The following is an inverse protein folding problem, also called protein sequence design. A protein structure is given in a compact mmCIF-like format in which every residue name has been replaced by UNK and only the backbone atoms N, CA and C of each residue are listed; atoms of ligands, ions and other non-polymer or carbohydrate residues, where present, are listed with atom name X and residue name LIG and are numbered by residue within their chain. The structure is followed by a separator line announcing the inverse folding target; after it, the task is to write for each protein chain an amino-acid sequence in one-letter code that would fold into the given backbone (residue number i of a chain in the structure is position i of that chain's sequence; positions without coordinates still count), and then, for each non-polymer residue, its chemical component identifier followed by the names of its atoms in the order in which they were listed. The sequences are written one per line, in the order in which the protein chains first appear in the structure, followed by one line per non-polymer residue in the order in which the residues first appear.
data_IF_457293898560
#
_entry.id   IF_457293898560
#
_cell.length_a   1.000
_cell.length_b   1.000
_cell.length_c   1.000
_cell.angle_alpha   90.00
_cell.angle_beta   90.00
_cell.angle_gamma   90.00
#
_symmetry.space_group_name_H-M   'P 1'
#
loop_
_entity.id
_entity.type
_entity.pdbx_description
1 polymer ?
#
# COMPACT_ATOMS: atom_id res chain seq x y z
N UNK A 1 -22.45 -9.00 -10.19
CA UNK A 1 -22.21 -8.72 -8.95
C UNK A 1 -20.79 -8.08 -8.33
N UNK A 2 -21.48 -7.11 -8.34
CA UNK A 2 -19.49 -6.25 -7.97
C UNK A 2 -18.77 -6.91 -6.69
N UNK A 3 -18.31 -8.09 -7.06
CA UNK A 3 -17.39 -8.65 -6.16
C UNK A 3 -16.31 -7.74 -5.32
N UNK A 4 -16.06 -8.14 -4.14
CA UNK A 4 -14.78 -7.79 -3.29
C UNK A 4 -13.80 -7.19 -3.86
N UNK A 5 -13.38 -5.95 -4.00
CA UNK A 5 -12.68 -4.87 -4.84
C UNK A 5 -11.16 -6.10 -4.75
N UNK A 6 -10.30 -6.66 -6.00
CA UNK A 6 -8.94 -6.99 -6.08
C UNK A 6 -8.03 -6.77 -6.03
N UNK A 7 -7.76 -5.53 -5.14
CA UNK A 7 -6.50 -4.73 -5.04
C UNK A 7 -5.23 -5.83 -4.38
N UNK A 8 -5.80 -6.87 -3.84
CA UNK A 8 -4.85 -7.30 -3.12
C UNK A 8 -3.83 -8.17 -4.48
N UNK A 9 -4.53 -8.60 -5.22
CA UNK A 9 -3.43 -9.02 -6.49
C UNK A 9 -2.85 -7.89 -7.35
N UNK A 10 -3.21 -6.35 -7.22
CA UNK A 10 -2.31 -5.40 -7.63
C UNK A 10 -1.04 -5.22 -6.64
N UNK A 11 -1.49 -5.17 -5.36
CA UNK A 11 -0.99 -4.71 -4.41
C UNK A 11 0.57 -5.65 -4.32
N UNK A 12 0.10 -7.49 -5.03
CA UNK A 12 0.85 -8.38 -4.89
C UNK A 12 2.23 -8.34 -6.19
N UNK A 13 1.50 -7.77 -7.14
CA UNK A 13 2.21 -7.63 -8.14
C UNK A 13 2.86 -6.24 -8.32
N UNK A 14 2.43 -5.29 -8.08
CA UNK A 14 3.34 -4.10 -7.66
C UNK A 14 3.97 -3.93 -5.88
N UNK A 15 4.47 -4.73 -5.04
CA UNK A 15 4.73 -4.73 -3.64
C UNK A 15 5.11 -3.68 -3.42
N UNK A 16 5.96 -2.43 -4.62
CA UNK A 16 6.27 -1.70 -3.54
C UNK A 16 6.01 -0.31 -2.95
N UNK A 17 6.45 0.05 -1.88
CA UNK A 17 6.05 1.25 -1.03
C UNK A 17 5.43 2.32 -2.32
N UNK A 18 6.65 2.57 -3.11
CA UNK A 18 6.08 3.70 -4.35
C UNK A 18 5.04 3.55 -4.43
N UNK A 19 3.78 2.40 -4.85
CA UNK A 19 2.95 2.54 -5.60
C UNK A 19 1.98 1.75 -4.36
N UNK A 20 2.12 2.15 -3.13
CA UNK A 20 1.33 2.08 -1.63
C UNK A 20 0.27 3.14 -1.80
N UNK A 21 0.50 4.46 -2.12
CA UNK A 21 -0.45 5.37 -2.78
C UNK A 21 -1.76 5.01 -3.48
N UNK A 22 -0.96 4.42 -4.64
CA UNK A 22 -1.47 4.21 -6.05
C UNK A 22 -2.77 2.69 -5.57
N UNK A 23 -2.44 2.42 -4.77
CA UNK A 23 -3.08 0.81 -4.15
C UNK A 23 -4.40 1.64 -3.41
N UNK A 24 -3.76 2.49 -2.43
CA UNK A 24 -5.42 3.08 -1.80
C UNK A 24 -5.92 3.73 -2.12
N UNK A 25 -5.69 5.06 -3.35
CA UNK A 25 -6.56 5.66 -4.22
C UNK A 25 -7.42 4.53 -5.51
N UNK A 26 -6.62 3.40 -5.67
CA UNK A 26 -7.45 2.64 -6.48
C UNK A 26 -8.64 1.87 -5.53
N UNK A 27 -8.28 1.39 -4.07
CA UNK A 27 -8.88 0.50 -3.56
C UNK A 27 -10.38 1.85 -2.55
N UNK A 28 -9.82 2.98 -2.61
CA UNK A 28 -11.39 4.02 -2.28
C UNK A 28 -12.19 4.43 -3.53
N UNK A 29 -11.44 4.41 -4.71
CA UNK A 29 -11.97 4.75 -6.01
C UNK A 29 -12.87 3.57 -6.42
N UNK A 30 -12.54 1.99 -6.09
CA UNK A 30 -13.70 1.12 -6.28
C UNK A 30 -14.55 0.79 -5.22
N UNK A 31 -14.65 1.23 -3.94
CA UNK A 31 -14.55 1.20 -3.01
C UNK A 31 -16.33 1.70 -3.32
N UNK A 32 -16.16 2.99 -3.87
CA UNK A 32 -17.20 3.96 -4.46
C UNK A 32 -18.83 3.30 -4.81
N UNK A 33 -18.36 2.28 -5.58
CA UNK A 33 -19.26 2.33 -6.38
C UNK A 33 -20.25 0.74 -5.44
N UNK A 34 -19.89 0.35 -4.80
CA UNK A 34 -19.88 -0.76 -4.05
C UNK A 34 -21.42 -0.80 -3.45
N UNK A 35 -22.32 -1.72 -2.90
CA UNK A 35 -23.23 -1.48 -2.10
C UNK A 35 -23.11 -1.48 -0.60
N UNK A 36 -23.86 -0.99 0.08
CA UNK A 36 -23.23 -0.43 1.86
C UNK A 36 -22.95 -1.59 2.69
N UNK A 37 -23.59 -2.79 2.14
CA UNK A 37 -23.17 -3.97 2.88
C UNK A 37 -21.52 -4.38 2.67
N UNK A 38 -21.23 -4.40 1.90
CA UNK A 38 -19.77 -4.17 1.19
C UNK A 38 -19.06 -3.56 1.79
N UNK A 39 -19.06 -2.18 1.89
CA UNK A 39 -18.36 -0.74 2.30
C UNK A 39 -18.29 -1.30 3.62
N UNK A 40 -19.02 -1.24 4.04
CA UNK A 40 -18.94 -2.05 5.57
C UNK A 40 -17.94 -2.91 6.39
N UNK A 41 -17.53 -3.50 5.45
CA UNK A 41 -16.28 -4.65 5.28
C UNK A 41 -15.36 -3.98 4.72
N UNK A 42 -15.34 -3.20 3.80
CA UNK A 42 -14.17 -2.69 3.55
C UNK A 42 -13.20 -1.19 3.79
N UNK A 43 -14.14 -0.53 4.10
CA UNK A 43 -13.92 0.62 5.35
C UNK A 43 -12.39 0.64 6.06
N UNK A 44 -12.99 -0.46 6.97
CA UNK A 44 -11.99 -0.84 7.95
C UNK A 44 -10.51 -1.45 7.32
N UNK A 45 -10.65 -1.50 5.97
CA UNK A 45 -9.31 -2.11 5.43
C UNK A 45 -8.90 -1.01 4.97
N UNK A 46 -9.64 0.30 4.40
CA UNK A 46 -8.95 1.40 4.16
C UNK A 46 -8.29 2.13 5.27
N UNK A 47 -9.61 2.16 6.19
CA UNK A 47 -8.41 3.16 7.63
C UNK A 47 -7.21 2.54 7.75
N UNK A 48 -7.23 0.71 8.14
CA UNK A 48 -5.96 0.23 8.43
C UNK A 48 -4.65 0.66 7.53
N UNK A 49 -4.88 0.77 6.12
CA UNK A 49 -3.93 0.93 5.26
C UNK A 49 -4.20 2.65 4.85
N UNK A 50 -4.46 3.48 5.49
CA UNK A 50 -4.42 4.94 5.49
C UNK A 50 -3.63 5.70 5.29
N UNK A 51 -2.18 4.99 6.22
CA UNK A 51 -0.69 5.27 6.18
C UNK A 51 -0.31 5.82 4.89
N UNK A 52 -0.71 5.19 4.10
CA UNK A 52 -0.40 5.34 2.05
C UNK A 52 -1.09 6.21 1.59
N UNK A 53 -1.99 7.24 2.25
CA UNK A 53 -2.72 8.50 1.99
C UNK A 53 -1.64 9.65 2.28
N UNK A 54 -0.61 9.60 3.44
CA UNK A 54 0.38 10.63 3.66
C UNK A 54 0.62 11.50 3.08
N UNK A 55 0.83 12.82 2.90
CA UNK A 55 1.41 13.95 2.39
C UNK A 55 2.57 12.95 1.47
N UNK A 56 3.34 12.48 2.51
CA UNK A 56 4.56 11.95 2.30
C UNK A 56 4.96 10.92 1.06
N UNK A 57 3.87 10.10 1.71
CA UNK A 57 3.87 8.76 0.63
C UNK A 57 3.22 9.58 -0.56
N UNK A 58 2.23 10.38 -0.71
CA UNK A 58 1.87 10.95 -2.22
C UNK A 58 3.02 11.78 -2.92
N UNK A 59 3.65 12.47 -2.38
CA UNK A 59 5.08 12.79 -2.95
C UNK A 59 5.73 11.76 -3.56
N UNK A 60 6.29 10.69 -2.73
CA UNK A 60 7.03 9.44 -3.09
C UNK A 60 6.29 9.19 -4.29
N UNK A 61 4.89 8.42 -4.51
CA UNK A 61 4.45 7.95 -5.25
C UNK A 61 4.10 8.88 -6.65
N UNK A 62 4.32 10.13 -6.60
CA UNK A 62 4.42 11.07 -7.64
C UNK A 62 6.10 11.58 -8.37
N UNK A 63 6.76 11.40 -7.37
CA UNK A 63 8.74 11.30 -7.97
C UNK A 63 9.09 10.11 -8.50
N UNK A 64 8.08 8.85 -8.71
CA UNK A 64 8.52 8.05 -9.08
C UNK A 64 7.08 7.34 -9.69
N UNK A 65 6.43 8.04 -10.02
CA UNK A 65 5.41 7.74 -11.41
C UNK A 65 6.10 8.08 -12.93
N UNK A 66 5.65 7.03 -13.63
CA UNK A 66 5.86 7.09 -14.90
C UNK A 66 6.27 8.06 -15.83
N UNK A 67 5.35 9.19 -15.44
CA UNK A 67 4.40 10.38 -16.00
C UNK A 67 5.88 11.32 -15.84
N UNK A 68 6.77 11.71 -16.78
CA UNK A 68 7.78 12.71 -16.30
C UNK A 68 6.48 14.49 -15.48
N UNK A 69 6.01 14.72 -16.28
CA UNK A 69 5.02 15.83 -15.74
C UNK A 69 4.25 15.77 -14.52
N UNK A 70 4.42 14.63 -14.11
CA UNK A 70 3.92 14.19 -12.95
C UNK A 70 5.37 14.27 -11.94
N UNK A 71 6.37 13.96 -11.90
CA UNK A 71 7.78 13.53 -11.02
C UNK A 71 7.91 14.60 -11.11
N UNK A 72 8.11 15.73 -12.51
CA UNK A 72 8.72 17.14 -11.87
C UNK A 72 7.56 18.18 -10.85
N UNK A 73 6.54 17.57 -11.18
CA UNK A 73 5.13 18.55 -10.06
C UNK A 73 5.46 17.73 -8.52
N UNK A 74 5.94 16.02 -8.21
CA UNK A 74 6.43 16.00 -7.28
C UNK A 74 7.21 16.77 -6.36
N UNK A 75 8.38 16.58 -7.62
CA UNK A 75 10.25 17.52 -6.86
C UNK A 75 9.75 18.89 -7.06
N UNK A 76 8.30 19.76 -7.65
CA UNK A 76 8.76 21.27 -7.23
C UNK A 76 7.89 21.11 -5.93
N UNK A 77 6.35 20.09 -5.46
CA UNK A 77 5.91 20.28 -4.33
C UNK A 77 6.89 19.91 -3.40
N UNK A 78 8.34 19.28 -3.50
CA UNK A 78 9.03 18.84 -1.77
C UNK A 78 9.85 20.10 -2.17
N UNK A 79 10.50 20.96 -3.18
CA UNK A 79 11.04 22.00 -2.70
C UNK A 79 10.34 22.91 -2.34
N UNK A 80 8.24 23.15 -2.51
CA UNK A 80 7.98 24.27 -2.33
C UNK A 80 7.25 24.09 -0.75
N UNK A 81 7.12 22.65 -0.31
CA UNK A 81 7.29 22.42 1.23
C UNK A 81 8.27 22.35 2.11
N UNK A 82 9.19 23.41 1.55
CA UNK A 82 10.38 23.48 2.76
C UNK A 82 9.59 24.53 3.67
N UNK A 83 9.05 24.04 4.82
CA UNK A 83 8.41 25.00 5.75
C UNK A 83 9.82 25.55 6.80
N UNK A 84 10.87 25.95 5.99
CA UNK A 84 12.18 26.66 6.56
C UNK A 84 11.33 27.93 7.32
N UNK A 85 10.66 28.68 7.09
CA UNK A 85 9.92 29.87 7.36
C UNK A 85 8.86 29.91 8.20
N UNK A 86 8.52 28.38 8.32
CA UNK A 86 7.24 28.18 9.19
C UNK A 86 7.33 27.41 10.38
N UNK A 87 8.62 26.96 10.76
CA UNK A 87 8.93 25.90 11.70
C UNK A 87 9.92 26.96 12.26
N UNK A 88 10.45 26.95 14.02
CA UNK A 88 11.43 27.31 15.04
C UNK A 88 12.24 26.16 14.71
N UNK A 89 13.06 25.31 13.74
CA UNK A 89 14.03 24.73 13.22
C UNK A 89 15.25 24.69 14.50
N UNK A 90 15.23 25.51 15.58
CA UNK A 90 15.95 25.50 16.68
C UNK A 90 15.40 25.03 17.95
N UNK A 91 13.78 24.77 17.58
CA UNK A 91 13.06 23.97 18.81
C UNK A 91 13.23 22.83 18.58
N UNK A 92 13.27 22.53 17.65
CA UNK A 92 12.35 20.86 16.65
C UNK A 92 13.75 20.27 16.10
N UNK A 93 13.86 18.62 16.77
CA UNK A 93 14.87 17.64 15.98
C UNK A 93 14.16 17.11 14.54
N UNK A 94 15.02 18.18 14.04
CA UNK A 94 15.15 17.68 12.24
C UNK A 94 15.40 16.80 11.96
N UNK A 95 14.77 15.85 11.58
CA UNK A 95 14.81 14.27 11.44
C UNK A 95 14.58 14.37 9.62
N UNK A 96 15.63 13.77 8.81
CA UNK A 96 14.73 13.37 7.23
C UNK A 96 14.20 12.21 7.33
N UNK A 97 13.15 12.34 6.30
CA UNK A 97 11.79 11.29 6.52
C UNK A 97 12.73 10.16 5.94
N UNK A 98 12.94 8.93 6.65
CA UNK A 98 13.42 7.76 6.66
C UNK A 98 14.02 6.97 5.22
N UNK A 99 12.54 7.62 4.22
CA UNK A 99 12.90 7.09 2.74
C UNK A 99 13.38 8.08 1.97
N UNK A 100 13.91 9.35 2.47
CA UNK A 100 14.49 10.27 1.36
C UNK A 100 15.73 10.72 2.20
N UNK A 101 15.91 10.24 3.36
CA UNK A 101 17.15 10.52 4.22
C UNK A 101 18.57 9.89 3.23
N UNK A 102 18.57 9.34 2.68
CA UNK A 102 19.84 9.11 1.70
C UNK A 102 19.83 10.06 0.30
N UNK A 103 18.78 10.53 0.19
CA UNK A 103 18.77 11.59 -0.93
C UNK A 103 18.98 13.01 -0.69
N UNK A 104 20.36 13.31 -0.96
CA UNK A 104 20.42 14.98 -0.95
C UNK A 104 20.02 16.22 -1.43
N UNK A 105 19.86 17.29 -1.37
CA UNK A 105 18.64 18.17 -1.37
C UNK A 105 19.78 18.47 -2.94
N UNK A 106 20.45 18.51 -3.21
CA UNK A 106 21.19 18.81 -4.68
C UNK A 106 21.17 18.08 -5.43
N UNK A 107 21.17 16.79 -5.32
CA UNK A 107 20.25 15.87 -5.99
C UNK A 107 18.95 15.88 -6.97
N UNK A 108 18.28 16.61 -6.03
CA UNK A 108 16.93 16.83 -5.88
C UNK A 108 16.97 17.89 -6.85
N UNK A 109 17.92 19.18 -6.28
CA UNK A 109 17.79 20.19 -7.37
C UNK A 109 18.14 20.16 -8.74
N UNK A 110 19.31 19.63 -9.40
CA UNK A 110 19.88 19.00 -10.42
C UNK A 110 19.10 18.50 -11.24
N UNK A 111 18.43 17.03 -10.58
CA UNK A 111 17.32 16.52 -11.74
C UNK A 111 15.86 17.47 -11.65
N UNK A 112 15.44 18.42 -10.70
CA UNK A 112 14.70 19.65 -11.72
C UNK A 112 15.07 20.29 -13.00
N UNK A 113 16.71 20.69 -12.98
CA UNK A 113 17.05 21.53 -14.23
C UNK A 113 17.49 20.95 -15.38
N UNK A 114 18.00 19.12 -15.06
CA UNK A 114 18.17 18.78 -16.10
C UNK A 114 16.92 17.60 -16.17
N UNK A 115 15.99 18.07 -17.57
CA UNK A 115 14.53 17.67 -17.94
C UNK A 115 15.25 15.75 -18.48
N UNK A 116 16.16 15.63 -18.53
CA UNK A 116 16.72 14.23 -19.27
C UNK A 116 16.83 13.24 -18.05
N UNK A 117 16.82 13.63 -16.71
CA UNK A 117 17.17 12.71 -15.44
C UNK A 117 16.41 12.62 -14.44
N UNK A 118 15.27 12.45 -14.81
CA UNK A 118 14.40 12.94 -13.61
C UNK A 118 13.97 11.65 -12.52
N UNK A 119 14.83 10.33 -12.87
CA UNK A 119 14.63 9.39 -11.86
C UNK A 119 15.43 9.02 -10.63
N UNK A 120 14.85 9.81 -9.58
CA UNK A 120 15.34 9.15 -8.14
C UNK A 120 14.79 7.84 -8.15
N UNK A 121 16.31 7.16 -7.48
CA UNK A 121 16.36 5.66 -6.63
C UNK A 121 16.33 5.96 -5.17
N UNK A 122 14.71 5.43 -5.38
CA UNK A 122 13.75 5.32 -3.38
C UNK A 122 14.24 4.06 -3.53
N UNK A 123 14.56 4.05 -2.29
CA UNK A 123 14.45 2.56 -1.52
C UNK A 123 13.52 2.27 -1.48
N UNK A 124 13.17 0.64 -2.33
CA UNK A 124 12.17 0.35 -2.23
C UNK A 124 11.86 -0.93 -1.26
N UNK A 125 10.98 -0.79 -0.49
CA UNK A 125 10.49 -1.42 0.73
C UNK A 125 8.96 -1.84 0.68
N UNK A 126 8.80 -3.57 0.98
CA UNK A 126 7.49 -3.83 0.81
C UNK A 126 6.50 -3.13 1.16
N UNK A 127 5.14 -3.25 0.11
CA UNK A 127 4.09 -2.29 1.00
C UNK A 127 2.87 -3.16 1.36
N UNK A 128 3.18 -4.79 0.95
CA UNK A 128 2.12 -5.53 1.22
C UNK A 128 2.49 -6.31 2.78
N UNK A 129 1.79 -6.84 3.29
CA UNK A 129 1.56 -7.75 4.19
C UNK A 129 1.55 -9.16 4.54
N UNK A 130 2.34 -9.62 5.10
CA UNK A 130 2.00 -11.14 5.04
C UNK A 130 0.08 -11.57 5.22
N UNK A 131 0.02 -11.00 5.88
CA UNK A 131 -1.70 -10.71 5.32
C UNK A 131 -2.38 -10.80 3.83
N UNK A 132 -1.73 -10.03 3.23
CA UNK A 132 -2.00 -9.99 1.88
C UNK A 132 -1.71 -11.30 1.11
N UNK A 133 -0.56 -11.67 1.54
CA UNK A 133 0.02 -13.26 0.93
C UNK A 133 -0.91 -14.40 1.19
N UNK A 134 -1.45 -14.29 2.59
CA UNK A 134 -2.17 -15.23 2.82
C UNK A 134 -3.34 -14.88 2.17
N UNK A 135 -4.01 -14.22 2.15
CA UNK A 135 -5.10 -13.66 1.22
C UNK A 135 -5.26 -14.35 -0.24
N UNK A 136 -4.15 -13.93 -1.11
CA UNK A 136 -4.07 -14.69 -2.44
C UNK A 136 -3.72 -15.75 -2.45
N UNK A 137 -2.96 -16.85 -1.28
CA UNK A 137 -2.80 -18.06 -1.67
C UNK A 137 -4.14 -18.52 -1.19
N UNK A 138 -5.14 -18.10 -0.19
CA UNK A 138 -6.59 -18.42 -0.54
C UNK A 138 -7.50 -18.07 -1.30
N UNK A 139 -7.17 -17.34 -2.10
CA UNK A 139 -7.93 -16.80 -3.29
C UNK A 139 -7.56 -17.80 -4.71
N UNK A 140 -6.34 -17.89 -4.53
CA UNK A 140 -5.61 -18.96 -5.99
C UNK A 140 -6.24 -20.40 -5.36
N UNK A 141 -5.93 -20.51 -4.31
CA UNK A 141 -6.80 -22.19 -3.92
C UNK A 141 -8.21 -22.72 -4.15
N UNK A 142 -8.94 -21.44 -3.64
CA UNK A 142 -10.33 -21.10 -4.14
C UNK A 142 -10.91 -21.43 -5.69
N UNK A 143 -9.54 -21.16 -6.81
CA UNK A 143 -9.84 -20.66 -8.00
C UNK A 143 -9.42 -22.07 -8.68
N UNK A 144 -8.42 -22.60 -8.07
CA UNK A 144 -8.19 -23.87 -8.53
C UNK A 144 -9.18 -25.09 -8.10
N UNK A 145 -9.81 -25.05 -7.17
CA UNK A 145 -10.73 -26.32 -6.46
C UNK A 145 -12.61 -25.71 -6.92
N UNK A 146 -12.46 -24.78 -7.08
CA UNK A 146 -14.21 -24.99 -7.49
C UNK A 146 -14.16 -23.83 -9.11
N UNK A 147 -15.69 -23.70 -9.54
CA UNK A 147 -15.71 -23.12 -10.52
C UNK A 147 -16.82 -22.15 -10.51
N UNK A 148 -16.67 -20.81 -10.79
CA UNK A 148 -17.99 -19.86 -10.60
C UNK A 148 -17.98 -19.06 -9.46
N UNK A 149 -18.18 -17.85 -9.19
CA UNK A 149 -18.37 -16.61 -8.06
C UNK A 149 -19.03 -17.13 -6.62
N UNK A 150 -20.27 -17.74 -6.81
CA UNK A 150 -20.71 -18.24 -5.63
C UNK A 150 -20.04 -19.22 -4.76
N UNK A 151 -19.59 -20.25 -5.73
CA UNK A 151 -18.71 -21.51 -4.96
C UNK A 151 -17.42 -20.98 -4.73
N UNK A 152 -16.48 -20.22 -5.10
CA UNK A 152 -15.22 -19.83 -4.45
C UNK A 152 -15.25 -18.70 -3.24
N UNK A 153 -16.72 -17.90 -3.38
CA UNK A 153 -16.81 -17.59 -1.95
C UNK A 153 -17.46 -17.84 -0.96
N UNK A 154 -17.77 -19.17 -1.52
CA UNK A 154 -18.39 -19.94 -0.28
C UNK A 154 -17.19 -20.98 0.15
N UNK A 155 -16.37 -21.39 -0.58
CA UNK A 155 -14.75 -22.06 -0.49
C UNK A 155 -13.87 -20.97 0.53
N UNK A 156 -14.01 -19.54 0.41
CA UNK A 156 -13.14 -18.67 0.92
C UNK A 156 -13.48 -18.44 2.42
N UNK A 157 -14.89 -18.49 2.64
CA UNK A 157 -16.09 -17.89 3.72
C UNK A 157 -15.69 -19.55 4.23
N UNK A 158 -16.01 -20.40 4.11
CA UNK A 158 -16.08 -21.46 5.03
C UNK A 158 -14.17 -22.10 5.32
N UNK A 159 -13.27 -21.60 4.47
CA UNK A 159 -11.79 -21.96 5.18
C UNK A 159 -11.67 -20.57 6.08
N UNK A 160 -12.32 -19.88 6.21
CA UNK A 160 -11.90 -18.41 7.30
C UNK A 160 -12.51 -19.25 8.29
N UNK A 161 -13.63 -19.61 8.55
CA UNK A 161 -14.35 -20.03 9.92
C UNK A 161 -14.00 -21.11 10.07
N UNK A 162 -13.32 -22.25 9.56
CA UNK A 162 -12.18 -23.27 9.96
C UNK A 162 -11.82 -22.84 10.70
N UNK A 163 -10.74 -21.83 9.94
CA UNK A 163 -9.39 -21.36 10.34
C UNK A 163 -9.70 -20.49 11.69
N UNK A 164 -10.68 -20.06 11.81
CA UNK A 164 -10.79 -19.01 13.60
C UNK A 164 -11.35 -20.36 14.74
N UNK A 165 -12.36 -21.48 14.11
CA UNK A 165 -12.61 -22.26 14.60
C UNK A 165 -11.45 -23.19 15.22
N UNK A 166 -9.88 -23.32 14.67
CA UNK A 166 -8.74 -24.03 14.93
C UNK A 166 -8.40 -23.05 16.53
N UNK A 167 -8.12 -24.30 17.22
CA UNK A 167 -7.31 -23.24 18.79
C UNK A 167 -5.80 -22.54 18.32
N UNK A 168 -5.64 -22.10 19.22
CA UNK A 168 -4.57 -20.81 18.81
C UNK A 168 -3.72 -21.47 19.78
N UNK A 169 -2.24 -21.77 19.21
CA UNK A 169 -1.09 -22.67 19.91
C UNK A 169 -0.51 -21.24 19.35
N UNK A 170 0.02 -20.80 20.68
CA UNK A 170 1.48 -19.95 21.32
C UNK A 170 2.75 -20.34 21.15
N UNK A 171 2.91 -21.88 21.39
CA UNK A 171 4.51 -22.34 21.48
C UNK A 171 3.67 -23.82 20.70
N UNK A 172 4.74 -24.49 19.59
CA UNK A 172 5.37 -25.66 19.31
C UNK A 172 4.41 -26.79 20.09
N UNK A 173 4.93 -26.70 21.26
CA UNK A 173 4.63 -27.83 22.69
C UNK A 173 2.99 -27.60 22.82
N UNK A 174 1.94 -26.47 22.55
CA UNK A 174 1.10 -26.36 22.63
C UNK A 174 0.30 -27.80 21.38
N UNK A 175 0.55 -27.68 21.27
CA UNK A 175 -0.27 -28.53 19.62
C UNK A 175 0.11 -29.92 20.17
N UNK A 176 -0.53 -31.17 20.40
CA UNK A 176 -0.83 -32.39 21.62
C UNK A 176 -0.87 -33.19 19.85
N UNK A 177 -0.23 -34.38 19.62
CA UNK A 177 -0.74 -35.76 19.37
C UNK A 177 -1.60 -36.18 19.44
N UNK A 178 -2.48 -35.87 19.97
CA UNK A 178 -3.66 -37.25 20.25
C UNK A 178 -3.59 -39.02 19.48
#
# INVERSE_FOLDING_TARGET
MQVYALVWFVIKSKPSCVDGTKHIWLTVHLSRSLPTEVKNIIDPVIQRNAYFAHPENLLIAMVTDDRDHIKQLGLRRILKAHYVDLINWQEAEVTAPPLLANIPMSEITSRIHDQNNIMLSIIQVPCHTQAVERHVKLVTEASQSVCGERARNGFIKNRILSRQQMTAFNQKTDYRFD
#
